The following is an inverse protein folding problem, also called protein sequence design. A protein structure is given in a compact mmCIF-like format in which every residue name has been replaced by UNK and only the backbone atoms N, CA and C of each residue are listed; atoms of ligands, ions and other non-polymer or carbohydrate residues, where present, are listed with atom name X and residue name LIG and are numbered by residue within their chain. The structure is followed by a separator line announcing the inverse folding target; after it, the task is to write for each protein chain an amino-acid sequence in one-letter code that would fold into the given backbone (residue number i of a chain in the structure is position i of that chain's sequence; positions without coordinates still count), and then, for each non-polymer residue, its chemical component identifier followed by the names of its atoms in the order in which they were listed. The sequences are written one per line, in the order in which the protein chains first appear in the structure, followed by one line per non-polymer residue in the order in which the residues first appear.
data_IF_070565115734
#
_entry.id   IF_070565115734
#
_cell.length_a   1.000
_cell.length_b   1.000
_cell.length_c   1.000
_cell.angle_alpha   90.00
_cell.angle_beta   90.00
_cell.angle_gamma   90.00
#
_symmetry.space_group_name_H-M   'P 1'
#
loop_
_entity.id
_entity.type
_entity.pdbx_description
1 polymer ?
#
# COMPACT_ATOMS: atom_id res chain seq x y z
N UNK A 1 -31.89 7.07 -1.68
CA UNK A 1 -31.19 5.98 -1.10
C UNK A 1 -30.35 6.40 -1.98
N UNK A 2 -28.99 5.93 -1.30
CA UNK A 2 -27.70 5.84 -1.65
C UNK A 2 -27.62 4.44 -1.25
N UNK A 3 -26.85 4.09 -2.25
CA UNK A 3 -26.74 2.30 -1.93
C UNK A 3 -25.17 2.81 -1.18
N UNK A 4 -24.61 2.33 -0.20
CA UNK A 4 -23.15 2.54 0.29
C UNK A 4 -22.87 1.55 -0.23
N UNK A 5 -21.69 0.98 -1.65
CA UNK A 5 -20.84 0.19 -1.96
C UNK A 5 -19.41 0.58 -1.32
N UNK A 6 -19.88 -0.48 -0.28
CA UNK A 6 -18.76 -0.63 1.08
C UNK A 6 -17.80 -1.94 -0.44
N UNK A 7 -17.08 -1.12 -1.07
CA UNK A 7 -16.10 -2.43 -1.52
C UNK A 7 -15.17 -3.01 -0.17
N UNK A 8 -15.12 -4.44 0.04
CA UNK A 8 -14.28 -4.12 1.26
C UNK A 8 -12.80 -4.45 0.34
N UNK A 9 -11.82 -3.18 1.14
CA UNK A 9 -10.33 -3.31 0.63
C UNK A 9 -9.93 -4.32 1.34
N UNK A 10 -10.36 -5.41 1.37
CA UNK A 10 -10.09 -7.20 1.54
C UNK A 10 -8.93 -7.15 1.07
N UNK A 11 -8.25 -6.52 -0.16
CA UNK A 11 -6.97 -6.83 -0.72
C UNK A 11 -5.70 -6.47 0.36
N UNK A 12 -6.05 -5.49 1.33
CA UNK A 12 -4.64 -4.97 1.49
C UNK A 12 -4.48 -5.57 3.00
N UNK A 13 -4.59 -6.74 3.51
CA UNK A 13 -4.57 -7.73 4.66
C UNK A 13 -3.92 -8.97 4.42
N UNK A 14 -3.53 -9.42 2.76
CA UNK A 14 -2.56 -10.36 2.92
C UNK A 14 -1.62 -9.92 2.96
N UNK A 15 -0.79 -9.65 3.84
CA UNK A 15 0.46 -9.41 4.91
C UNK A 15 0.44 -10.78 4.55
N UNK A 16 0.42 -11.61 3.88
CA UNK A 16 1.34 -12.70 4.15
C UNK A 16 2.40 -13.04 4.71
N UNK A 17 2.23 -14.11 5.92
CA UNK A 17 3.34 -14.00 6.72
C UNK A 17 3.90 -15.20 5.16
N UNK A 18 4.90 -14.34 4.75
CA UNK A 18 6.02 -14.80 4.08
C UNK A 18 7.24 -15.03 4.66
N UNK A 19 6.49 -16.07 5.84
CA UNK A 19 8.08 -17.11 6.68
C UNK A 19 9.13 -17.17 5.48
N UNK A 20 10.19 -16.42 5.88
CA UNK A 20 11.28 -16.81 5.20
C UNK A 20 11.64 -18.00 5.03
N UNK A 21 11.87 -18.81 4.30
CA UNK A 21 12.68 -20.45 3.97
C UNK A 21 14.20 -19.76 4.58
N UNK A 22 14.33 -19.99 5.80
CA UNK A 22 15.74 -19.52 6.12
C UNK A 22 16.88 -20.13 5.33
N UNK A 23 16.87 -20.00 4.28
CA UNK A 23 18.38 -20.00 3.49
C UNK A 23 19.35 -18.76 3.53
N UNK A 24 20.38 -18.93 4.80
CA UNK A 24 21.24 -18.31 5.57
C UNK A 24 22.36 -18.14 4.10
N UNK A 25 21.72 -17.01 3.25
CA UNK A 25 23.29 -16.65 2.84
C UNK A 25 23.20 -15.20 3.28
N UNK A 26 24.81 -15.00 3.72
CA UNK A 26 25.54 -13.65 4.09
C UNK A 26 24.94 -12.49 3.08
N UNK A 27 24.88 -11.25 3.52
CA UNK A 27 24.59 -10.21 2.83
C UNK A 27 24.45 -9.85 1.17
N UNK A 28 23.18 -10.78 0.86
CA UNK A 28 22.92 -10.64 -0.47
C UNK A 28 21.13 -10.57 -0.12
N UNK A 29 20.78 -9.25 -1.18
CA UNK A 29 19.46 -10.07 -1.73
C UNK A 29 18.85 -10.89 -2.74
N UNK A 30 18.08 -11.79 -2.34
CA UNK A 30 17.36 -12.37 -3.10
C UNK A 30 16.20 -12.04 -3.77
N UNK A 31 15.44 -12.32 -5.13
CA UNK A 31 14.40 -12.59 -5.24
C UNK A 31 13.90 -13.62 -5.45
N UNK A 32 12.71 -13.60 -4.32
CA UNK A 32 11.86 -14.72 -3.97
C UNK A 32 10.57 -15.41 -5.10
N UNK A 33 10.71 -13.86 -5.80
CA UNK A 33 9.17 -14.24 -6.52
C UNK A 33 9.44 -13.55 -8.22
N UNK A 34 9.42 -13.96 -9.47
CA UNK A 34 9.34 -12.76 -10.75
C UNK A 34 8.43 -13.70 -11.23
N UNK A 35 6.91 -13.58 -11.44
CA UNK A 35 6.03 -14.51 -12.69
C UNK A 35 5.54 -12.67 -13.11
N UNK A 36 4.95 -13.77 -14.46
CA UNK A 36 4.36 -12.60 -15.64
C UNK A 36 2.92 -13.88 -16.47
N UNK A 37 2.49 -13.15 -16.19
CA UNK A 37 1.33 -13.80 -17.25
C UNK A 37 0.46 -12.70 -17.84
N UNK A 38 0.32 -13.03 -19.23
CA UNK A 38 0.12 -11.80 -20.26
C UNK A 38 -0.85 -12.13 -21.60
N UNK A 39 -1.70 -11.94 -21.26
CA UNK A 39 -2.51 -12.33 -22.95
C UNK A 39 -2.67 -11.38 -23.65
N UNK A 40 -3.68 -11.36 -24.66
CA UNK A 40 -4.27 -10.51 -25.49
C UNK A 40 -4.83 -9.16 -24.71
N UNK A 41 -5.46 -9.10 -23.78
CA UNK A 41 -6.56 -8.86 -22.64
C UNK A 41 -6.58 -8.67 -21.40
N UNK A 42 -5.51 -9.27 -21.13
CA UNK A 42 -5.21 -8.84 -19.26
C UNK A 42 -3.63 -9.30 -19.44
N UNK A 43 -3.15 -9.33 -18.04
CA UNK A 43 -1.85 -9.29 -17.62
C UNK A 43 -1.91 -8.97 -15.97
N UNK A 44 -0.89 -9.66 -16.00
CA UNK A 44 -0.26 -9.75 -14.21
C UNK A 44 1.39 -9.60 -14.77
N UNK A 45 1.75 -9.09 -13.06
CA UNK A 45 3.05 -9.54 -13.00
C UNK A 45 3.04 -9.22 -11.78
N UNK A 46 4.10 -9.77 -11.10
CA UNK A 46 5.24 -9.77 -9.52
C UNK A 46 6.47 -9.88 -9.73
N UNK A 47 6.98 -9.11 -9.00
CA UNK A 47 8.55 -9.30 -8.25
C UNK A 47 8.46 -8.75 -6.86
N UNK A 48 9.28 -10.10 -6.27
CA UNK A 48 9.59 -9.97 -4.69
C UNK A 48 10.84 -10.56 -4.60
N UNK A 49 11.35 -9.86 -3.87
CA UNK A 49 12.84 -9.79 -3.39
C UNK A 49 13.16 -10.09 -1.25
N UNK A 50 13.74 -10.57 -0.91
CA UNK A 50 13.79 -10.30 0.39
C UNK A 50 15.69 -10.08 0.59
N UNK A 51 16.46 -9.58 1.85
CA UNK A 51 16.98 -9.19 2.09
C UNK A 51 17.11 -8.78 3.53
N UNK A 52 18.03 -8.91 4.29
CA UNK A 52 18.40 -7.93 5.09
C UNK A 52 18.97 -6.28 5.50
N UNK A 53 18.69 -5.75 5.90
CA UNK A 53 18.91 -4.31 6.56
C UNK A 53 18.58 -4.23 8.05
N UNK A 54 19.95 -4.06 8.24
CA UNK A 54 20.07 -3.52 10.22
C UNK A 54 19.76 -1.73 10.11
N UNK A 55 19.09 -1.35 11.11
CA UNK A 55 18.76 -2.23 12.30
C UNK A 55 17.74 -2.99 12.04
N UNK A 56 16.55 -3.43 10.96
CA UNK A 56 15.27 -3.31 10.87
C UNK A 56 15.24 -5.10 10.55
N UNK A 57 17.02 -5.68 10.67
CA UNK A 57 16.66 -7.10 10.35
C UNK A 57 16.25 -7.71 8.92
N UNK A 58 15.59 -8.78 8.42
CA UNK A 58 15.45 -9.32 7.56
C UNK A 58 14.23 -8.39 7.03
N UNK A 59 14.72 -8.07 6.00
CA UNK A 59 13.24 -7.26 5.11
C UNK A 59 12.77 -8.17 4.02
N UNK A 60 11.79 -8.21 3.55
CA UNK A 60 11.03 -8.53 1.95
C UNK A 60 10.18 -6.87 1.47
N UNK A 61 10.47 -7.45 0.19
CA UNK A 61 9.97 -5.85 -0.70
C UNK A 61 9.30 -6.90 -1.77
N UNK A 62 8.40 -6.43 -2.00
CA UNK A 62 7.74 -7.04 -3.34
C UNK A 62 6.73 -5.42 -4.46
N UNK A 63 6.61 -5.76 -5.40
CA UNK A 63 5.61 -4.80 -6.34
C UNK A 63 5.11 -5.68 -7.47
N UNK A 64 3.91 -5.63 -8.08
CA UNK A 64 2.87 -6.02 -8.44
C UNK A 64 2.19 -5.23 -9.41
N UNK A 65 1.75 -5.57 -10.82
CA UNK A 65 0.62 -4.99 -11.34
C UNK A 65 0.02 -5.82 -11.94
N UNK A 66 -1.48 -5.60 -12.58
CA UNK A 66 -2.03 -6.45 -13.43
C UNK A 66 -3.24 -5.22 -13.82
N UNK A 67 -4.01 -5.90 -14.91
CA UNK A 67 -4.72 -5.29 -16.16
C UNK A 67 -6.11 -6.04 -16.28
N UNK A 68 -7.13 -5.50 -17.07
CA UNK A 68 -7.72 -5.84 -18.00
C UNK A 68 -8.43 -4.94 -18.45
N UNK A 69 -8.28 -5.56 -19.87
CA UNK A 69 -8.30 -4.42 -20.92
C UNK A 69 -10.10 -4.19 -20.82
N UNK A 70 -10.62 -2.32 -21.09
CA UNK A 70 -11.49 -1.55 -21.22
C UNK A 70 -12.04 -1.97 -19.46
N UNK A 71 -11.45 -2.65 -18.55
CA UNK A 71 -12.64 -3.04 -17.33
C UNK A 71 -11.16 -2.37 -16.57
N UNK A 72 -10.09 -2.50 -15.98
CA UNK A 72 -9.31 -2.05 -14.84
C UNK A 72 -7.74 -2.41 -15.08
N UNK A 73 -6.78 -1.08 -14.29
CA UNK A 73 -5.60 -1.35 -14.35
C UNK A 73 -5.05 -1.02 -12.84
N UNK A 74 -4.25 -2.20 -11.73
CA UNK A 74 -3.94 -1.71 -10.72
C UNK A 74 -2.54 -1.99 -10.84
N UNK A 75 -2.40 -2.01 -9.48
CA UNK A 75 -0.76 -2.44 -8.96
C UNK A 75 -0.61 -1.85 -7.62
N UNK A 76 0.41 -2.36 -7.35
CA UNK A 76 0.97 -1.66 -5.78
C UNK A 76 2.37 -2.34 -5.48
N UNK A 77 2.70 -1.80 -4.41
CA UNK A 77 4.33 -2.32 -3.72
C UNK A 77 4.13 -2.45 -2.17
N UNK A 78 4.46 -3.53 -1.84
CA UNK A 78 4.78 -3.53 -0.16
C UNK A 78 6.38 -4.03 -0.06
N UNK A 79 6.28 -3.57 1.19
CA UNK A 79 7.76 -3.83 2.46
C UNK A 79 7.53 -3.78 3.80
N UNK A 80 8.58 -4.69 4.30
CA UNK A 80 8.46 -4.88 5.67
C UNK A 80 9.24 -6.21 6.55
N UNK A 81 9.38 -5.90 7.58
CA UNK A 81 10.06 -6.53 8.30
C UNK A 81 9.26 -7.41 9.89
N UNK A 82 10.07 -7.83 10.63
CA UNK A 82 9.44 -7.74 11.88
C UNK A 82 8.93 -6.24 12.42
N UNK A 83 9.88 -5.42 12.11
CA UNK A 83 9.14 -4.08 13.15
C UNK A 83 7.97 -3.25 12.29
N UNK A 84 8.09 -3.12 11.12
CA UNK A 84 6.98 -2.45 10.39
C UNK A 84 6.46 -2.68 8.90
N UNK A 85 5.09 -2.61 8.36
CA UNK A 85 5.44 -3.00 7.37
C UNK A 85 4.47 -1.56 6.50
N UNK A 86 4.91 -1.39 5.45
CA UNK A 86 4.46 -0.40 4.34
C UNK A 86 3.84 -1.00 3.49
N UNK A 87 2.92 -0.33 2.65
CA UNK A 87 2.18 -0.84 1.19
C UNK A 87 1.42 0.93 0.42
N UNK A 88 1.35 0.44 -0.82
CA UNK A 88 0.89 1.44 -1.74
C UNK A 88 0.16 1.00 -2.91
N UNK A 89 -1.01 0.86 -3.37
CA UNK A 89 -1.38 0.59 -4.68
C UNK A 89 -2.78 1.64 -5.23
N UNK A 90 -2.83 1.12 -6.63
CA UNK A 90 -3.60 2.00 -7.10
C UNK A 90 -5.08 1.24 -7.97
N UNK A 91 -5.62 1.57 -7.97
CA UNK A 91 -6.66 1.07 -8.67
C UNK A 91 -7.10 1.88 -9.95
N UNK A 92 -7.45 2.01 -11.37
CA UNK A 92 -8.25 2.62 -11.85
C UNK A 92 -8.96 1.88 -13.14
N UNK A 93 -10.34 2.39 -12.99
CA UNK A 93 -11.34 1.64 -13.42
C UNK A 93 -12.28 2.97 -14.45
N UNK A 94 -13.38 2.21 -15.30
CA UNK A 94 -13.84 3.78 -16.16
C UNK A 94 -14.99 4.63 -15.17
N UNK A 95 -14.89 4.43 -13.83
CA UNK A 95 -15.88 5.22 -12.95
C UNK A 95 -15.06 5.83 -11.75
N UNK A 96 -13.79 5.59 -11.53
CA UNK A 96 -12.43 5.78 -10.74
C UNK A 96 -11.76 5.24 -10.99
N UNK A 97 -10.90 6.27 -9.88
CA UNK A 97 -9.29 6.20 -9.46
C UNK A 97 -8.75 6.38 -8.25
N UNK A 98 -8.64 5.39 -7.90
CA UNK A 98 -7.99 4.83 -6.26
C UNK A 98 -6.48 4.72 -6.04
N UNK A 99 -6.35 5.24 -5.80
CA UNK A 99 -4.59 5.88 -4.90
C UNK A 99 -4.49 5.50 -3.29
N UNK A 100 -3.65 4.53 -2.75
CA UNK A 100 -3.81 4.33 -1.62
C UNK A 100 -2.21 3.78 -0.67
N UNK A 101 -2.09 4.17 0.21
CA UNK A 101 -0.30 4.00 1.05
C UNK A 101 -0.86 3.90 2.73
N UNK A 102 -0.05 3.24 2.75
CA UNK A 102 0.08 2.66 4.31
C UNK A 102 1.20 2.51 5.08
N UNK A 103 0.97 2.57 6.26
CA UNK A 103 2.54 2.10 7.06
C UNK A 103 1.80 1.47 8.74
N UNK A 104 2.68 0.32 8.76
CA UNK A 104 2.10 -0.27 10.34
C UNK A 104 3.84 -0.28 10.85
N UNK A 105 3.84 0.02 12.46
CA UNK A 105 4.90 -0.06 13.27
C UNK A 105 4.10 -0.72 13.92
N UNK A 106 4.73 -2.22 14.52
CA UNK A 106 4.73 -2.63 15.65
C UNK A 106 5.08 -2.98 16.78
N UNK A 107 6.20 -2.40 17.38
CA UNK A 107 6.95 -1.49 17.84
C UNK A 107 5.52 -0.82 18.84
N UNK A 108 4.84 0.37 18.41
CA UNK A 108 4.10 0.71 18.60
C UNK A 108 2.09 0.52 18.44
N UNK A 109 2.19 -0.38 17.91
CA UNK A 109 0.71 -0.82 17.91
C UNK A 109 0.03 -0.17 16.49
N UNK A 110 0.31 0.50 15.75
CA UNK A 110 0.31 1.68 15.28
C UNK A 110 0.47 1.50 13.58
N UNK A 111 -1.13 1.84 12.92
CA UNK A 111 -1.03 2.25 11.20
C UNK A 111 -1.49 3.14 10.85
N UNK A 112 -1.13 3.70 10.43
CA UNK A 112 -1.48 5.22 9.16
C UNK A 112 -1.61 4.61 7.62
N UNK A 113 -2.94 5.22 6.89
CA UNK A 113 -2.87 4.99 5.48
C UNK A 113 -3.50 6.24 5.17
N UNK A 114 -3.21 6.93 3.79
CA UNK A 114 -3.98 7.68 3.64
C UNK A 114 -4.63 6.99 1.91
N UNK A 115 -5.74 7.69 1.23
CA UNK A 115 -6.60 7.07 0.48
C UNK A 115 -6.55 8.58 -0.70
N UNK A 116 -6.88 8.74 -1.88
CA UNK A 116 -7.01 9.12 -2.80
C UNK A 116 -8.01 8.37 -3.57
N UNK A 117 -9.09 9.48 -3.66
CA UNK A 117 -10.96 9.00 -4.44
C UNK A 117 -10.79 9.58 -5.48
N UNK A 118 -10.41 9.54 -6.85
CA UNK A 118 -11.00 10.26 -8.10
C UNK A 118 -11.70 9.75 -9.11
N UNK A 119 -13.07 10.65 -8.82
CA UNK A 119 -14.15 10.11 -9.65
C UNK A 119 -14.48 10.13 -11.03
N UNK A 120 -14.80 9.55 -12.09
CA UNK A 120 -15.18 10.55 -13.63
C UNK A 120 -15.81 11.76 -13.40
N UNK A 121 -16.97 12.41 -12.30
CA UNK A 121 -17.54 13.12 -12.47
C UNK A 121 -16.50 14.44 -12.02
N UNK A 122 -14.89 13.98 -11.78
CA UNK A 122 -14.13 14.89 -11.42
C UNK A 122 -14.04 15.61 -9.66
N UNK A 123 -14.79 14.65 -9.13
CA UNK A 123 -14.65 14.84 -7.48
C UNK A 123 -13.38 14.32 -7.13
N UNK A 124 -12.25 14.68 -6.14
CA UNK A 124 -11.29 14.40 -5.41
C UNK A 124 -11.74 14.18 -4.08
N UNK A 125 -11.57 13.18 -3.23
CA UNK A 125 -11.43 12.34 -1.95
C UNK A 125 -10.10 12.38 -1.57
N UNK A 126 -10.18 12.68 -0.19
CA UNK A 126 -8.62 12.44 0.59
C UNK A 126 -9.29 11.84 1.75
N UNK A 127 -8.75 10.90 2.29
CA UNK A 127 -9.08 9.70 3.11
C UNK A 127 -7.92 9.56 3.95
N UNK A 128 -7.68 9.79 5.04
CA UNK A 128 -6.67 9.54 6.52
C UNK A 128 -7.38 8.79 7.55
N UNK A 129 -6.56 7.57 7.69
CA UNK A 129 -7.19 6.21 8.93
C UNK A 129 -6.09 6.22 9.95
N UNK A 130 -6.34 6.09 10.84
CA UNK A 130 -5.01 5.96 11.75
C UNK A 130 -5.50 4.60 13.27
N UNK A 131 -4.85 4.01 13.16
CA UNK A 131 -4.84 3.02 13.90
C UNK A 131 -5.31 3.66 15.61
N UNK A 132 -4.38 4.41 15.60
CA UNK A 132 -4.40 5.52 16.66
C UNK A 132 -5.29 7.09 16.71
N UNK A 133 -5.80 7.47 18.15
CA UNK A 133 -5.97 9.01 17.78
C UNK A 133 -4.95 9.96 17.48
N UNK A 134 -5.76 10.45 16.36
CA UNK A 134 -4.79 11.55 15.73
C UNK A 134 -5.16 12.99 15.52
N UNK A 135 -4.21 14.30 15.75
CA UNK A 135 -4.63 15.28 16.00
C UNK A 135 -4.14 15.76 14.30
N UNK A 136 -4.87 16.63 13.72
CA UNK A 136 -4.38 17.20 12.21
C UNK A 136 -4.48 18.87 12.42
N UNK A 137 -3.73 19.27 11.75
CA UNK A 137 -3.43 20.60 12.08
C UNK A 137 -3.21 21.43 10.68
N UNK A 138 -4.49 22.26 10.04
CA UNK A 138 -4.49 22.30 9.02
C UNK A 138 -3.43 23.63 8.75
N UNK A 139 -2.53 24.18 7.70
CA UNK A 139 -1.45 24.73 7.53
C UNK A 139 -1.26 25.39 6.28
N UNK A 140 -0.63 26.55 5.99
CA UNK A 140 -0.64 27.43 4.41
C UNK A 140 1.13 27.56 4.67
N UNK A 141 1.56 27.16 3.63
CA UNK A 141 3.04 27.19 2.62
C UNK A 141 3.07 27.09 1.71
N UNK A 142 4.34 28.42 1.50
CA UNK A 142 4.05 28.09 -0.12
C UNK A 142 3.27 28.25 -0.84
N UNK A 143 2.11 29.18 -0.59
CA UNK A 143 0.76 28.67 -1.27
C UNK A 143 -0.01 27.88 -1.64
N UNK A 144 0.58 26.94 -1.00
CA UNK A 144 -0.75 25.77 -0.51
C UNK A 144 -1.04 25.48 1.07
N UNK A 145 -2.25 24.95 0.30
CA UNK A 145 -3.12 24.46 1.93
C UNK A 145 -2.03 23.39 2.29
N UNK A 146 -1.93 22.68 3.26
CA UNK A 146 -1.54 21.90 4.04
C UNK A 146 -2.24 21.07 5.34
N UNK A 147 -2.05 20.05 5.18
CA UNK A 147 -2.38 19.42 6.48
C UNK A 147 -1.40 18.71 7.54
N UNK A 148 -1.15 18.40 8.56
CA UNK A 148 -0.34 17.81 9.20
C UNK A 148 -0.97 16.85 10.47
N UNK A 149 -1.15 15.93 10.50
CA UNK A 149 -1.43 14.79 11.08
C UNK A 149 -0.54 14.41 12.37
N UNK A 150 -0.42 13.71 13.72
CA UNK A 150 0.16 13.49 14.19
C UNK A 150 -0.14 12.61 15.39
N UNK A 151 0.04 11.21 15.56
CA UNK A 151 -0.65 10.83 16.44
C UNK A 151 -0.28 11.01 18.21
N UNK A 152 -1.62 11.27 18.93
CA UNK A 152 -1.35 11.61 20.35
C UNK A 152 -1.18 10.36 21.29
N UNK A 153 -0.32 10.67 22.32
CA UNK A 153 -0.35 9.33 23.31
C UNK A 153 -1.49 9.65 24.32
N UNK A 154 -2.52 8.61 24.59
CA UNK A 154 -3.02 8.08 25.51
C UNK A 154 -2.22 7.69 26.59
#
# INVERSE_FOLDING_TARGET
MFAQFVLPFLAMQMLASATPHQHRRANGVEITSLTKNVTSTSGTGNVAAAGNLSPFGDIGVGCGINWQADVSYGGGLQAGSSDFGLGSGFNMTPEAIIIGAGIGMNAANASANIQFHGSKNGSVELVFESSAPIVCTPGFKDGKSTVSCKTVSV
#
